data_IF_387994633720
#
_entry.id   IF_387994633720
#
_cell.length_a   1.000
_cell.length_b   1.000
_cell.length_c   1.000
_cell.angle_alpha   90.00
_cell.angle_beta   90.00
_cell.angle_gamma   90.00
#
_symmetry.space_group_name_H-M   'P 1'
#
loop_
_entity.id
_entity.type
_entity.pdbx_description
1 polymer ?
#
# COMPACT_ATOMS: atom_id res chain seq x y z
N UNK A 1 -0.05 58.98 24.03
CA UNK A 1 0.97 57.77 24.72
C UNK A 1 -0.06 56.41 24.20
N UNK A 2 0.54 56.38 22.98
CA UNK A 2 0.16 54.68 22.30
C UNK A 2 -0.59 54.13 22.18
N UNK A 3 -1.77 55.22 21.08
CA UNK A 3 -3.02 54.50 20.48
C UNK A 3 -2.52 53.51 19.67
N UNK A 4 -1.79 53.68 19.23
CA UNK A 4 -0.82 52.22 17.98
C UNK A 4 -1.00 51.29 18.75
N UNK A 5 -0.57 50.98 19.65
CA UNK A 5 0.14 49.41 21.02
C UNK A 5 -1.96 49.37 21.25
N UNK A 6 -2.74 49.79 21.57
CA UNK A 6 -4.33 49.15 21.93
C UNK A 6 -4.62 48.46 20.51
N UNK A 7 -4.29 49.05 19.41
CA UNK A 7 -4.90 48.50 18.22
C UNK A 7 -4.35 46.65 17.93
N UNK A 8 -2.88 47.40 18.29
CA UNK A 8 -2.24 45.88 17.98
C UNK A 8 -2.61 44.46 18.91
N UNK A 9 -3.41 44.93 20.07
CA UNK A 9 -4.03 44.00 21.08
C UNK A 9 -5.33 43.39 20.99
N UNK A 10 -5.95 44.32 20.29
CA UNK A 10 -7.31 43.81 19.60
C UNK A 10 -7.39 42.60 18.49
N UNK A 11 -6.58 43.15 17.50
CA UNK A 11 -6.49 41.86 16.80
C UNK A 11 -6.13 40.32 16.83
N UNK A 12 -4.98 40.38 17.92
CA UNK A 12 -5.18 39.05 18.43
C UNK A 12 -6.32 38.02 19.04
N UNK A 13 -7.21 38.72 19.09
CA UNK A 13 -8.55 38.29 20.38
C UNK A 13 -9.74 37.82 19.22
N UNK A 14 -9.56 38.01 17.89
CA UNK A 14 -10.69 37.66 16.87
C UNK A 14 -9.67 36.37 16.04
N UNK A 15 -8.72 36.09 15.91
CA UNK A 15 -8.22 34.36 15.36
C UNK A 15 -9.25 33.39 15.89
N UNK A 16 -10.92 33.63 15.49
CA UNK A 16 -10.96 32.48 15.39
C UNK A 16 -10.57 30.81 15.19
N UNK A 17 -10.19 30.11 15.52
CA UNK A 17 -9.68 29.19 15.01
C UNK A 17 -10.92 28.56 14.55
N UNK A 18 -11.18 28.79 13.08
CA UNK A 18 -11.83 28.06 12.19
C UNK A 18 -10.90 26.65 11.89
N UNK A 19 -11.16 25.98 12.82
CA UNK A 19 -10.60 24.77 12.73
C UNK A 19 -11.72 24.31 11.43
N UNK A 20 -11.74 23.90 10.62
CA UNK A 20 -12.28 22.72 9.71
C UNK A 20 -12.29 21.85 10.25
N UNK A 21 -13.29 21.51 11.12
CA UNK A 21 -13.93 19.97 11.19
C UNK A 21 -15.51 20.54 10.42
N UNK A 22 -14.78 19.71 9.39
CA UNK A 22 -15.80 19.75 8.60
C UNK A 22 -16.99 18.17 9.24
N UNK A 23 -17.41 18.66 10.19
CA UNK A 23 -18.75 17.15 10.25
C UNK A 23 -19.65 17.76 9.48
N UNK A 24 -19.36 17.04 8.08
CA UNK A 24 -20.00 15.96 7.25
C UNK A 24 -19.70 14.85 6.93
N UNK A 25 -19.38 13.80 7.78
CA UNK A 25 -19.10 12.73 7.25
C UNK A 25 -21.05 12.08 6.46
N UNK A 26 -21.48 12.87 5.63
CA UNK A 26 -22.08 12.14 4.59
C UNK A 26 -21.57 11.49 3.59
N UNK A 27 -20.97 9.67 4.32
CA UNK A 27 -20.36 8.83 3.81
C UNK A 27 -21.23 8.48 2.29
N UNK A 28 -21.53 9.30 1.16
CA UNK A 28 -22.23 9.24 0.01
C UNK A 28 -22.03 10.08 -1.30
N UNK A 29 -20.44 10.57 -0.65
CA UNK A 29 -19.83 11.45 -1.81
C UNK A 29 -19.55 10.02 -3.18
N UNK A 30 -20.40 10.08 -4.25
CA UNK A 30 -19.74 9.37 -5.25
C UNK A 30 -18.41 9.83 -5.75
N UNK A 31 -17.72 9.16 -5.62
CA UNK A 31 -15.94 9.48 -5.50
C UNK A 31 -15.48 9.61 -6.76
N UNK A 32 -16.22 10.95 -7.54
CA UNK A 32 -15.56 10.87 -9.44
C UNK A 32 -14.31 10.60 -9.37
N UNK A 33 -13.37 9.39 -10.17
CA UNK A 33 -12.42 9.49 -10.23
C UNK A 33 -11.81 10.24 -11.80
N UNK A 34 -11.64 10.91 -11.72
CA UNK A 34 -10.78 11.53 -12.86
C UNK A 34 -9.63 10.85 -13.34
N UNK A 35 -9.43 10.42 -14.52
CA UNK A 35 -7.97 9.97 -15.14
C UNK A 35 -7.10 11.28 -15.14
N UNK A 36 -6.33 11.12 -14.64
CA UNK A 36 -5.13 12.96 -14.59
C UNK A 36 -4.28 12.64 -15.44
N UNK A 37 -3.49 13.28 -16.32
CA UNK A 37 -2.19 13.10 -17.46
C UNK A 37 -1.09 12.92 -17.00
N UNK A 38 -0.45 12.34 -17.55
CA UNK A 38 1.19 11.87 -16.57
C UNK A 38 1.73 13.36 -16.39
N UNK A 39 2.77 12.82 -15.76
CA UNK A 39 3.86 13.79 -15.27
C UNK A 39 5.00 13.76 -15.90
N UNK A 40 5.17 12.67 -17.75
CA UNK A 40 6.22 12.74 -18.43
C UNK A 40 5.45 12.52 -19.95
N UNK A 41 6.48 13.05 -20.54
CA UNK A 41 6.34 12.53 -22.28
C UNK A 41 6.06 11.26 -22.42
N UNK A 42 5.26 11.18 -23.31
CA UNK A 42 5.55 9.73 -24.28
C UNK A 42 7.01 9.79 -25.20
N UNK A 43 7.46 8.73 -24.21
CA UNK A 43 9.10 8.37 -25.00
C UNK A 43 9.22 6.96 -25.19
N UNK A 44 8.02 5.94 -25.73
CA UNK A 44 7.92 4.54 -25.93
C UNK A 44 8.87 3.85 -24.73
N UNK A 45 8.78 4.01 -23.28
CA UNK A 45 8.73 3.22 -22.28
C UNK A 45 7.25 3.37 -21.53
N UNK A 46 7.71 1.89 -21.05
CA UNK A 46 6.98 1.01 -19.88
C UNK A 46 7.43 1.47 -17.95
N UNK A 47 6.70 2.62 -17.54
CA UNK A 47 7.58 2.91 -16.11
C UNK A 47 6.74 1.69 -15.13
N UNK A 48 7.42 0.88 -14.59
CA UNK A 48 6.88 -0.09 -13.44
C UNK A 48 7.18 0.63 -12.34
N UNK A 49 6.17 1.32 -11.19
CA UNK A 49 6.77 1.41 -9.75
C UNK A 49 6.13 0.07 -8.71
N UNK A 50 7.44 -0.66 -8.62
CA UNK A 50 7.45 -1.73 -7.95
C UNK A 50 7.98 -1.51 -6.09
N UNK A 51 8.03 -2.46 -6.03
CA UNK A 51 9.12 -2.85 -4.60
C UNK A 51 10.29 -3.36 -5.25
N UNK A 52 11.38 -2.88 -4.31
CA UNK A 52 12.91 -3.23 -4.32
C UNK A 52 13.08 -5.12 -4.76
N UNK A 53 12.37 -6.10 -4.35
CA UNK A 53 12.51 -7.27 -4.54
C UNK A 53 11.78 -7.27 -5.58
N UNK A 54 12.17 -7.87 -7.01
CA UNK A 54 11.41 -8.15 -8.20
C UNK A 54 10.80 -9.35 -8.29
N UNK A 55 9.46 -9.47 -8.13
CA UNK A 55 8.46 -10.83 -8.33
C UNK A 55 8.53 -11.01 -10.07
N UNK A 56 9.36 -10.10 -10.86
CA UNK A 56 9.58 -10.40 -12.31
C UNK A 56 11.32 -9.98 -12.20
N UNK A 57 11.29 -11.43 -12.88
CA UNK A 57 12.80 -12.04 -13.37
C UNK A 57 13.10 -11.45 -15.09
N UNK A 58 14.16 -11.30 -14.84
CA UNK A 58 15.28 -10.47 -15.96
C UNK A 58 14.51 -11.37 -17.52
N UNK A 59 14.44 -12.72 -17.55
CA UNK A 59 14.10 -13.44 -18.51
C UNK A 59 12.63 -12.70 -19.12
N UNK A 60 11.37 -13.18 -18.26
CA UNK A 60 10.14 -12.34 -18.91
C UNK A 60 10.33 -11.05 -19.39
N UNK A 61 11.32 -9.92 -18.26
CA UNK A 61 11.46 -8.72 -18.89
C UNK A 61 12.04 -8.73 -20.55
N UNK A 62 12.84 -9.32 -20.57
CA UNK A 62 13.61 -9.31 -22.33
C UNK A 62 12.83 -10.02 -22.97
N UNK A 63 12.25 -10.55 -22.64
CA UNK A 63 10.92 -11.60 -23.59
C UNK A 63 9.62 -10.66 -24.06
N UNK A 64 9.46 -9.71 -23.14
CA UNK A 64 8.05 -8.75 -23.06
C UNK A 64 9.37 -7.72 -24.32
N UNK A 65 9.99 -7.13 -23.92
CA UNK A 65 10.88 -6.17 -24.64
C UNK A 65 10.45 -6.69 -25.96
N UNK A 66 11.64 -7.87 -26.14
CA UNK A 66 11.44 -8.53 -27.37
C UNK A 66 10.37 -8.81 -28.52
N UNK A 67 9.49 -9.04 -28.02
CA UNK A 67 8.15 -8.97 -28.13
C UNK A 67 7.35 -7.60 -28.94
N UNK A 68 7.19 -7.10 -27.70
CA UNK A 68 6.64 -5.42 -28.02
C UNK A 68 7.89 -4.33 -28.44
N UNK A 69 8.78 -4.64 -28.49
CA UNK A 69 9.86 -3.02 -28.76
C UNK A 69 9.62 -2.15 -28.12
N UNK A 70 8.93 -2.22 -26.23
CA UNK A 70 8.91 -1.15 -25.34
C UNK A 70 9.66 -1.43 -24.70
N UNK A 71 10.55 -0.78 -24.04
CA UNK A 71 11.83 -0.75 -23.13
C UNK A 71 10.70 -0.51 -21.40
N UNK A 72 10.93 -1.03 -20.61
CA UNK A 72 10.91 -1.41 -19.41
C UNK A 72 11.62 -0.47 -18.49
N UNK A 73 11.33 0.81 -17.58
CA UNK A 73 12.00 1.43 -16.71
C UNK A 73 11.16 1.44 -15.30
N UNK A 74 12.00 0.43 -14.23
CA UNK A 74 11.46 0.28 -12.39
C UNK A 74 11.72 1.93 -12.02
N UNK A 75 10.81 2.13 -11.33
CA UNK A 75 10.68 2.62 -9.98
C UNK A 75 10.70 1.65 -8.85
N UNK A 76 11.29 1.83 -7.78
CA UNK A 76 11.90 0.92 -7.15
C UNK A 76 11.96 1.74 -5.83
N UNK A 77 10.60 1.63 -4.49
CA UNK A 77 9.89 1.73 -3.56
C UNK A 77 10.51 0.52 -2.90
N UNK A 78 10.43 0.91 -1.51
CA UNK A 78 10.92 -0.24 -0.49
C UNK A 78 10.18 -1.44 -0.31
N UNK A 79 9.00 -1.14 -0.54
CA UNK A 79 7.74 -2.20 0.07
C UNK A 79 6.78 -1.61 -0.50
N UNK A 80 5.31 -1.97 -0.16
CA UNK A 80 4.15 -1.86 -0.43
C UNK A 80 3.62 -0.39 -0.15
N UNK A 81 3.44 -0.16 1.13
CA UNK A 81 3.29 1.30 1.89
C UNK A 81 4.49 2.49 0.90
N UNK A 82 5.48 2.00 0.65
CA UNK A 82 6.70 3.42 -0.28
C UNK A 82 5.15 3.51 -1.44
N UNK A 83 5.24 2.42 -2.34
CA UNK A 83 4.35 2.88 -3.54
C UNK A 83 3.10 3.08 -3.28
N UNK A 84 2.44 3.27 -2.29
CA UNK A 84 0.91 3.93 -1.92
C UNK A 84 1.30 5.48 -1.51
N UNK A 85 2.71 5.33 -0.76
CA UNK A 85 3.45 6.97 -0.96
C UNK A 85 3.26 7.65 -1.93
N UNK A 86 4.17 6.84 -2.48
CA UNK A 86 4.86 7.75 -4.05
C UNK A 86 3.30 8.09 -4.72
N UNK A 87 2.52 7.34 -5.00
CA UNK A 87 1.02 6.97 -5.67
C UNK A 87 0.45 8.18 -5.57
N UNK A 88 0.60 8.19 -4.15
CA UNK A 88 -0.42 10.03 -3.60
C UNK A 88 0.43 11.12 -3.69
N UNK A 89 1.67 11.11 -3.32
CA UNK A 89 3.44 12.43 -4.06
C UNK A 89 3.06 12.88 -5.29
N UNK A 90 2.95 11.78 -6.02
CA UNK A 90 2.79 12.07 -7.42
C UNK A 90 1.17 12.16 -8.57
N UNK A 91 0.10 11.84 -7.48
CA UNK A 91 -0.88 11.61 -7.71
C UNK A 91 -1.43 12.90 -9.37
N UNK A 92 -0.96 14.26 -8.97
CA UNK A 92 -1.61 15.34 -10.17
C UNK A 92 -0.43 15.35 -11.12
N UNK A 93 1.09 14.56 -10.82
CA UNK A 93 2.08 14.11 -11.98
C UNK A 93 2.45 13.04 -12.26
N UNK A 94 1.76 12.07 -12.67
CA UNK A 94 1.85 10.74 -12.52
C UNK A 94 3.27 10.43 -13.12
N UNK A 95 3.59 9.34 -12.53
CA UNK A 95 5.37 8.95 -12.48
C UNK A 95 5.53 7.73 -13.05
N UNK A 96 4.22 7.02 -13.10
CA UNK A 96 4.80 5.13 -13.55
C UNK A 96 3.14 5.03 -14.04
N UNK A 97 3.28 3.99 -15.57
CA UNK A 97 2.12 3.52 -16.13
C UNK A 97 1.57 2.55 -15.39
N UNK A 98 2.39 1.24 -14.29
CA UNK A 98 2.00 0.54 -14.18
C UNK A 98 2.62 0.10 -12.62
N UNK A 99 1.15 0.06 -11.86
CA UNK A 99 2.03 -0.51 -10.07
C UNK A 99 1.96 -1.61 -9.73
N UNK A 100 3.03 -2.72 -9.35
CA UNK A 100 3.41 -3.97 -9.20
C UNK A 100 3.32 -3.60 -7.32
N UNK A 101 2.75 -4.24 -6.59
CA UNK A 101 2.68 -4.74 -5.71
C UNK A 101 2.04 -3.87 -4.18
N UNK A 102 1.17 -3.50 -4.98
CA UNK A 102 -0.09 -2.78 -3.78
C UNK A 102 -0.74 -4.32 -3.25
N UNK A 103 -0.95 -4.73 -1.92
CA UNK A 103 -1.62 -5.99 -1.72
C UNK A 103 -3.25 -5.48 -1.37
N UNK A 104 -3.79 -6.45 -0.82
CA UNK A 104 -5.35 -6.21 -0.24
C UNK A 104 -5.66 -5.50 0.87
N UNK A 105 -4.22 -4.47 1.50
CA UNK A 105 -4.52 -3.85 2.93
C UNK A 105 -4.37 -2.59 2.58
N UNK A 106 -3.55 -2.64 0.92
CA UNK A 106 -3.63 -0.93 0.99
C UNK A 106 -3.83 -0.85 -0.25
N UNK A 107 -4.89 -1.73 -1.06
CA UNK A 107 -5.77 -1.66 -2.06
C UNK A 107 -6.82 -0.29 -1.93
N UNK A 108 -7.67 -0.36 -0.89
CA UNK A 108 -9.01 -0.11 -0.55
C UNK A 108 -8.18 1.72 -0.44
N UNK A 109 -7.12 2.10 0.03
CA UNK A 109 -6.92 3.42 0.15
C UNK A 109 -6.34 3.75 -1.38
N UNK A 110 -5.92 2.87 -2.14
CA UNK A 110 -5.40 3.62 -3.68
C UNK A 110 -6.89 3.97 -4.43
N UNK A 111 -8.21 3.17 -3.93
CA UNK A 111 -9.10 3.69 -4.60
C UNK A 111 -10.13 4.70 -4.15
N UNK A 112 -9.77 5.03 -3.26
CA UNK A 112 -10.55 5.76 -2.31
C UNK A 112 -9.82 7.08 -2.25
N UNK A 113 -8.40 6.87 -2.93
CA UNK A 113 -7.92 8.66 -4.00
C UNK A 113 -7.62 8.62 -4.71
N UNK A 114 -8.61 7.39 -5.57
CA UNK A 114 -8.53 7.92 -7.21
C UNK A 114 -7.16 7.43 -7.63
N UNK A 115 -6.52 6.48 -7.54
CA UNK A 115 -5.13 6.60 -7.96
C UNK A 115 -4.68 5.55 -8.85
N UNK A 116 -6.09 5.29 -9.49
CA UNK A 116 -5.98 3.59 -9.92
C UNK A 116 -6.86 4.13 -11.57
N UNK A 117 -6.57 3.49 -12.39
CA UNK A 117 -7.27 3.26 -13.93
C UNK A 117 -7.97 1.63 -14.11
N UNK A 118 -9.54 1.90 -14.52
CA UNK A 118 -10.00 0.72 -15.27
C UNK A 118 -9.26 -0.19 -15.86
N UNK A 119 -8.24 -1.28 -15.48
CA UNK A 119 -8.21 -2.24 -16.73
C UNK A 119 -8.83 -2.91 -17.52
N UNK A 120 -8.97 -3.36 -18.75
CA UNK A 120 -9.19 -4.14 -19.97
C UNK A 120 -9.38 -5.68 -19.36
N UNK A 121 -7.98 -5.94 -18.84
CA UNK A 121 -7.65 -7.30 -18.35
C UNK A 121 -8.87 -8.04 -17.86
N UNK A 122 -9.39 -7.73 -17.17
CA UNK A 122 -10.83 -8.20 -16.58
C UNK A 122 -11.52 -8.93 -17.71
N UNK A 123 -11.63 -8.55 -19.44
CA UNK A 123 -12.32 -9.07 -20.46
C UNK A 123 -11.46 -10.07 -21.22
N UNK A 124 -10.22 -10.14 -20.57
CA UNK A 124 -9.41 -11.44 -21.63
C UNK A 124 -9.64 -12.62 -21.07
N UNK A 125 -9.55 -13.25 -21.77
CA UNK A 125 -9.88 -15.19 -21.31
C UNK A 125 -9.09 -16.11 -20.14
N UNK A 126 -7.89 -14.83 -20.28
CA UNK A 126 -6.42 -15.45 -19.26
C UNK A 126 -7.20 -14.76 -17.98
N UNK A 127 -7.93 -13.85 -17.76
CA UNK A 127 -8.72 -13.49 -16.69
C UNK A 127 -9.39 -14.42 -15.76
N UNK A 128 -9.77 -15.33 -16.56
CA UNK A 128 -10.55 -16.77 -15.81
C UNK A 128 -9.64 -17.57 -15.49
N UNK A 129 -8.35 -18.21 -15.20
CA UNK A 129 -7.40 -18.50 -14.83
C UNK A 129 -6.80 -17.88 -13.30
N UNK A 130 -7.33 -17.11 -13.03
CA UNK A 130 -6.89 -16.69 -11.66
C UNK A 130 -7.98 -17.00 -11.05
N UNK A 131 -7.42 -17.62 -9.79
CA UNK A 131 -8.01 -18.48 -8.49
C UNK A 131 -8.99 -18.13 -8.29
N UNK A 132 -10.15 -18.53 -7.62
CA UNK A 132 -10.82 -17.86 -7.16
C UNK A 132 -10.67 -17.61 -5.72
N UNK A 133 -9.80 -17.60 -5.15
CA UNK A 133 -9.25 -17.49 -3.46
C UNK A 133 -8.48 -16.19 -3.87
N UNK A 134 -7.80 -15.51 -4.89
CA UNK A 134 -6.94 -14.66 -5.32
C UNK A 134 -8.19 -13.30 -5.34
N UNK A 135 -9.50 -14.08 -5.65
CA UNK A 135 -10.57 -12.79 -5.97
C UNK A 135 -11.14 -12.53 -4.91
N UNK A 136 -10.93 -13.28 -4.05
CA UNK A 136 -11.72 -12.85 -2.94
C UNK A 136 -11.94 -11.28 -2.03
N UNK A 137 -10.69 -11.02 -1.94
CA UNK A 137 -10.45 -10.16 -1.80
C UNK A 137 -11.03 -8.47 -2.45
N UNK A 138 -10.54 -8.65 -4.07
CA UNK A 138 -11.26 -7.99 -4.66
C UNK A 138 -11.03 -8.62 -6.00
N UNK A 139 -12.26 -7.89 -6.92
CA UNK A 139 -12.92 -9.14 -8.15
C UNK A 139 -13.16 -7.46 -9.31
N UNK A 140 -12.94 -6.18 -8.79
CA UNK A 140 -13.31 -4.90 -9.25
C UNK A 140 -12.04 -4.67 -10.87
N UNK A 141 -12.27 -3.84 -11.30
CA UNK A 141 -11.53 -3.25 -12.11
C UNK A 141 -10.26 -2.72 -12.39
N UNK A 142 -9.72 -2.20 -11.20
CA UNK A 142 -8.89 -1.20 -10.79
C UNK A 142 -7.47 -2.00 -10.51
N UNK A 143 -7.70 -3.15 -9.89
CA UNK A 143 -6.83 -4.10 -9.83
C UNK A 143 -6.76 -5.39 -9.79
N UNK A 144 -5.67 -6.32 -10.56
CA UNK A 144 -5.90 -7.73 -10.58
C UNK A 144 -4.82 -8.08 -10.45
N UNK A 145 -4.89 -9.45 -9.34
CA UNK A 145 -3.84 -9.79 -8.68
C UNK A 145 -2.98 -10.50 -9.16
N UNK A 146 -1.64 -10.76 -8.84
CA UNK A 146 -0.48 -11.13 -9.45
C UNK A 146 -0.09 -12.09 -8.76
N UNK A 147 -0.28 -11.98 -7.37
CA UNK A 147 0.19 -13.35 -6.38
C UNK A 147 -0.72 -13.57 -5.37
N UNK A 148 -0.42 -14.66 -4.23
CA UNK A 148 -1.16 -14.76 -3.48
C UNK A 148 -0.27 -15.40 -2.40
N UNK A 149 -0.29 -15.08 -0.85
CA UNK A 149 0.30 -15.53 0.30
C UNK A 149 -0.15 -15.53 1.57
N UNK A 150 0.26 -16.48 2.73
CA UNK A 150 0.05 -15.97 3.46
C UNK A 150 1.31 -15.52 4.37
N UNK A 151 1.13 -14.78 5.17
CA UNK A 151 1.86 -14.23 6.38
C UNK A 151 2.21 -14.86 7.40
N UNK A 152 3.05 -15.66 7.66
CA UNK A 152 3.89 -16.76 8.78
C UNK A 152 4.67 -16.15 9.41
N UNK A 153 4.63 -16.39 10.78
CA UNK A 153 5.94 -16.09 11.30
C UNK A 153 6.79 -17.47 11.55
N UNK A 154 7.92 -17.05 11.09
CA UNK A 154 9.25 -17.94 11.24
C UNK A 154 10.33 -18.06 12.13
N UNK A 155 10.51 -18.84 12.93
CA UNK A 155 11.68 -18.88 14.13
C UNK A 155 13.05 -19.68 13.63
N UNK A 156 13.54 -19.58 14.77
CA UNK A 156 15.36 -20.39 14.57
C UNK A 156 14.85 -21.42 15.11
N UNK A 157 14.65 -22.43 14.59
CA UNK A 157 14.38 -23.90 15.44
C UNK A 157 16.03 -24.05 16.24
N UNK A 158 16.88 -23.72 16.31
CA UNK A 158 17.91 -23.95 17.16
C UNK A 158 17.89 -23.21 18.29
N UNK A 159 16.63 -21.92 18.02
CA UNK A 159 16.14 -21.62 19.73
C UNK A 159 15.05 -22.26 20.16
N UNK A 160 14.26 -22.35 19.12
CA UNK A 160 12.89 -23.51 19.29
C UNK A 160 12.66 -24.64 19.07
N UNK A 161 13.64 -25.06 20.75
CA UNK A 161 14.14 -26.58 20.70
C UNK A 161 12.51 -27.45 20.73
N UNK A 162 11.86 -27.31 21.44
CA UNK A 162 10.50 -28.09 21.89
C UNK A 162 10.70 -28.48 23.11
N UNK A 163 11.51 -28.34 24.17
CA UNK A 163 12.19 -28.39 25.47
C UNK A 163 12.13 -27.27 26.17
N UNK A 164 13.27 -26.67 26.03
CA UNK A 164 13.47 -24.96 26.90
C UNK A 164 12.04 -24.43 25.83
N UNK A 165 12.20 -24.18 24.77
CA UNK A 165 11.26 -23.35 24.34
C UNK A 165 10.35 -24.01 23.30
N UNK A 166 9.40 -23.93 23.38
CA UNK A 166 8.05 -24.45 22.98
C UNK A 166 7.59 -23.64 21.63
N UNK A 167 7.56 -24.17 20.60
CA UNK A 167 6.65 -23.39 19.61
C UNK A 167 5.38 -22.73 19.63
N UNK A 168 5.18 -21.06 19.31
CA UNK A 168 4.13 -20.13 20.05
C UNK A 168 2.78 -21.15 19.45
N UNK A 169 1.57 -21.18 20.44
CA UNK A 169 0.07 -21.49 19.54
C UNK A 169 -0.23 -20.39 19.46
N UNK A 170 -0.21 -18.96 19.99
CA UNK A 170 -1.03 -18.08 20.24
C UNK A 170 -0.27 -17.03 19.89
N UNK A 171 -0.73 -16.03 19.51
CA UNK A 171 -0.01 -14.13 19.94
C UNK A 171 0.49 -13.86 21.28
N UNK A 172 -0.45 -14.47 22.17
CA UNK A 172 0.10 -14.11 23.63
C UNK A 172 1.13 -14.78 23.98
N UNK A 173 1.82 -16.04 23.68
CA UNK A 173 3.06 -16.43 24.18
C UNK A 173 4.43 -15.51 24.03
N UNK A 174 4.13 -14.72 22.44
CA UNK A 174 4.89 -13.83 22.03
C UNK A 174 5.43 -12.58 22.65
N UNK A 175 4.63 -12.44 24.03
CA UNK A 175 4.26 -11.46 25.08
C UNK A 175 4.96 -12.00 26.52
N UNK A 176 5.77 -13.17 26.31
CA UNK A 176 6.03 -13.73 27.51
C UNK A 176 7.74 -14.06 27.78
N UNK A 177 8.16 -13.38 29.23
CA UNK A 177 9.06 -12.79 29.28
C UNK A 177 10.41 -13.63 28.51
N UNK A 178 10.08 -14.83 27.85
CA UNK A 178 11.43 -15.80 27.14
C UNK A 178 11.69 -15.23 25.79
N UNK A 179 10.44 -14.94 25.06
CA UNK A 179 10.37 -13.74 23.91
C UNK A 179 10.95 -12.12 24.05
N UNK A 180 11.23 -11.51 25.37
CA UNK A 180 11.64 -10.32 25.16
C UNK A 180 12.31 -10.30 24.65
N UNK A 181 12.53 -9.03 23.60
CA UNK A 181 13.71 -8.84 22.77
C UNK A 181 13.99 -9.97 21.26
N UNK A 182 13.12 -10.99 21.36
CA UNK A 182 13.40 -12.02 20.33
C UNK A 182 12.73 -12.23 18.86
N UNK A 183 11.79 -10.97 19.33
CA UNK A 183 10.79 -10.70 18.11
C UNK A 183 10.77 -10.19 17.41
N UNK A 184 10.64 -9.81 15.82
CA UNK A 184 11.15 -8.61 14.88
C UNK A 184 9.91 -9.11 13.75
N UNK A 185 9.30 -7.56 13.75
CA UNK A 185 8.52 -7.11 12.73
C UNK A 185 8.83 -6.56 11.71
N UNK A 186 8.44 -6.72 10.47
CA UNK A 186 8.40 -5.22 9.40
C UNK A 186 7.52 -4.36 9.71
N UNK A 187 7.69 -2.94 9.25
CA UNK A 187 6.99 -1.98 9.28
C UNK A 187 5.40 -1.75 9.33
N UNK A 188 4.70 -1.85 10.20
CA UNK A 188 3.23 -2.05 9.21
C UNK A 188 2.55 -1.09 8.90
N UNK A 189 3.75 0.70 8.75
CA UNK A 189 3.26 1.42 8.09
C UNK A 189 3.82 1.34 6.16
N UNK A 190 4.94 0.92 6.35
CA UNK A 190 5.54 0.86 4.89
C UNK A 190 5.16 -0.11 4.28
N UNK A 191 5.25 -1.62 5.02
CA UNK A 191 5.89 -2.92 4.74
C UNK A 191 4.12 -3.74 4.73
N UNK A 192 3.80 -4.25 3.66
CA UNK A 192 2.85 -5.37 3.11
C UNK A 192 2.77 -6.39 4.34
N UNK A 193 3.53 -7.57 4.86
CA UNK A 193 3.61 -8.22 5.42
C UNK A 193 3.37 -7.89 6.92
N UNK A 194 4.21 -6.09 7.47
CA UNK A 194 3.82 -5.93 8.45
C UNK A 194 2.83 -5.14 8.87
N UNK A 195 1.91 -4.45 7.83
CA UNK A 195 0.34 -3.78 7.85
C UNK A 195 -0.30 -5.41 7.86
N UNK A 196 -0.15 -6.68 6.90
CA UNK A 196 -1.35 -7.55 7.50
C UNK A 196 -1.41 -7.93 8.89
N UNK A 197 0.20 -8.34 9.41
CA UNK A 197 0.69 -8.84 10.83
C UNK A 197 -0.32 -8.03 11.98
N UNK A 198 -0.21 -6.47 11.34
CA UNK A 198 -1.07 -5.22 12.01
C UNK A 198 -2.37 -6.01 12.39
N UNK A 199 -3.56 -5.67 11.06
CA UNK A 199 -4.28 -5.87 10.99
C UNK A 199 -4.34 -7.48 11.79
N UNK A 200 -3.56 -8.89 11.33
CA UNK A 200 -4.56 -9.98 12.05
C UNK A 200 -4.25 -10.08 13.41
N UNK A 201 -3.19 -9.15 14.14
CA UNK A 201 -3.19 -8.90 15.53
C UNK A 201 -4.04 -8.17 15.69
N UNK A 202 -5.12 -7.06 15.28
CA UNK A 202 -5.85 -5.97 15.91
C UNK A 202 -7.57 -7.61 15.53
N UNK A 203 -7.68 -8.08 14.88
CA UNK A 203 -8.61 -9.01 14.93
C UNK A 203 -8.57 -10.04 15.47
N UNK A 204 -7.25 -11.02 15.79
CA UNK A 204 -7.26 -12.06 17.00
C UNK A 204 -7.18 -11.40 18.07
N UNK A 205 -7.53 -9.79 18.57
CA UNK A 205 -7.92 -9.32 19.81
C UNK A 205 -8.65 -8.95 20.07
N UNK A 206 -9.36 -8.43 18.85
CA UNK A 206 -10.91 -7.93 18.90
C UNK A 206 -12.12 -9.04 18.89
N UNK A 207 -11.46 -10.17 18.69
CA UNK A 207 -12.88 -10.72 18.21
C UNK A 207 -12.86 -11.72 19.28
#
# INVERSE_FOLDING_TARGET
MNFKLFTLTTILLTASLSGCLDGNLSDNQNIDCTTLSAGHDDDGKLRILTYDVLALNDSMIESFETATGIEIEFIKESDAGGILDQMMLTKEAQQADLMIGLDNSYLQTAIENCLLRETLFTQSPQYQNISSSSLEAYQGKLAIPFDQGTVCLNYDENFVDGENITIPTSLWNLTEPQWNGKTSFPSPLSSSPGRAFMLATIDYFES
#
